data_IF_586036101361
#
_entry.id   IF_586036101361
#
_cell.length_a   1.000
_cell.length_b   1.000
_cell.length_c   1.000
_cell.angle_alpha   90.00
_cell.angle_beta   90.00
_cell.angle_gamma   90.00
#
_symmetry.space_group_name_H-M   'P 1'
#
loop_
_entity.id
_entity.type
_entity.pdbx_description
1 polymer ?
#
# COMPACT_ATOMS: atom_id res chain seq x y z
N UNK A 1 28.72 -11.79 -3.62
CA UNK A 1 27.81 -11.15 -4.37
C UNK A 1 26.29 -11.80 -3.41
N UNK A 2 25.78 -11.33 -2.60
CA UNK A 2 25.19 -11.65 -1.68
C UNK A 2 23.48 -11.93 -2.70
N UNK A 3 22.87 -12.80 -2.73
CA UNK A 3 21.92 -13.06 -3.13
C UNK A 3 20.49 -12.44 -2.28
N UNK A 4 20.35 -11.38 -2.17
CA UNK A 4 19.04 -10.27 -2.13
C UNK A 4 17.96 -11.45 -1.69
N UNK A 5 17.49 -11.48 -0.77
CA UNK A 5 16.22 -11.94 -0.24
C UNK A 5 15.02 -12.01 -1.05
N UNK A 6 14.58 -13.16 -1.61
CA UNK A 6 13.49 -13.15 -2.52
C UNK A 6 12.11 -12.78 -1.41
N UNK A 7 12.48 -11.48 -1.03
CA UNK A 7 11.10 -10.84 -0.19
C UNK A 7 10.56 -10.79 -0.79
N UNK A 8 9.24 -11.12 -0.73
CA UNK A 8 7.98 -10.98 -1.72
C UNK A 8 7.58 -9.23 -2.12
N UNK A 9 7.56 -9.14 -3.17
CA UNK A 9 7.27 -7.47 -3.56
C UNK A 9 6.11 -6.78 -3.10
N UNK A 10 5.91 -6.02 -2.45
CA UNK A 10 5.23 -5.39 -1.71
C UNK A 10 3.94 -5.52 -2.51
N UNK A 11 2.51 -5.55 -2.10
CA UNK A 11 1.93 -5.51 -3.07
C UNK A 11 1.38 -4.44 -3.53
N UNK A 12 1.10 -4.56 -4.63
CA UNK A 12 0.72 -3.09 -5.48
C UNK A 12 2.02 -2.04 -5.37
N UNK A 13 3.71 -2.20 -5.47
CA UNK A 13 4.47 -1.89 -5.06
C UNK A 13 4.92 -1.16 -6.42
N UNK A 14 4.47 -2.03 -7.43
CA UNK A 14 4.91 -1.28 -8.57
C UNK A 14 4.15 -0.41 -9.33
N UNK A 15 2.80 0.38 -8.97
CA UNK A 15 1.48 0.81 -9.47
C UNK A 15 2.10 2.01 -8.11
N UNK A 16 2.72 1.72 -6.98
CA UNK A 16 3.01 2.83 -6.04
C UNK A 16 4.12 3.31 -6.79
N UNK A 17 5.23 2.86 -7.28
CA UNK A 17 6.49 3.48 -8.20
C UNK A 17 6.44 3.88 -9.11
N UNK A 18 5.64 3.43 -10.14
CA UNK A 18 5.45 4.30 -11.17
C UNK A 18 4.50 5.34 -11.37
N UNK A 19 3.39 5.66 -10.44
CA UNK A 19 2.83 7.61 -9.98
C UNK A 19 3.95 8.04 -9.08
N UNK A 20 4.94 7.21 -8.30
CA UNK A 20 5.55 8.18 -7.77
C UNK A 20 7.10 9.04 -8.61
N UNK A 21 7.66 8.15 -9.76
CA UNK A 21 7.77 8.36 -10.90
C UNK A 21 7.41 9.29 -11.65
N UNK A 22 5.61 9.20 -11.84
CA UNK A 22 5.05 10.29 -12.26
C UNK A 22 5.02 11.91 -11.57
N UNK A 23 4.94 11.90 -10.50
CA UNK A 23 5.14 12.85 -9.95
C UNK A 23 6.31 13.68 -10.42
N UNK A 24 7.64 13.08 -10.18
CA UNK A 24 8.78 13.94 -10.38
C UNK A 24 9.12 14.17 -11.54
N UNK A 25 8.08 13.65 -12.46
CA UNK A 25 8.54 13.88 -14.36
C UNK A 25 8.15 15.15 -14.57
N UNK A 26 9.11 15.67 -15.43
CA UNK A 26 8.97 17.78 -15.72
C UNK A 26 9.20 17.49 -17.48
N UNK A 27 8.39 17.84 -18.27
CA UNK A 27 7.14 18.41 -17.69
C UNK A 27 6.29 17.61 -16.57
N UNK A 28 5.43 17.89 -16.00
CA UNK A 28 3.96 17.04 -15.03
C UNK A 28 2.98 16.81 -15.86
N UNK A 29 2.65 15.80 -16.23
CA UNK A 29 1.76 15.10 -16.66
C UNK A 29 0.30 14.38 -16.01
N UNK A 30 -0.51 15.43 -15.51
CA UNK A 30 -1.46 15.33 -14.54
C UNK A 30 -2.01 14.48 -15.12
N UNK A 31 -3.13 14.08 -16.17
CA UNK A 31 -3.30 13.37 -16.61
C UNK A 31 -2.96 12.13 -16.75
N UNK A 32 -1.64 11.56 -17.04
CA UNK A 32 -0.73 10.69 -16.64
C UNK A 32 -0.71 9.80 -15.33
N UNK A 33 -0.41 11.07 -14.37
CA UNK A 33 -0.28 10.84 -13.40
C UNK A 33 -1.94 10.02 -12.22
N UNK A 34 -2.82 10.60 -12.86
CA UNK A 34 -4.28 10.70 -12.30
C UNK A 34 -4.44 8.80 -13.05
N UNK A 35 -4.03 8.83 -13.91
CA UNK A 35 -4.12 6.93 -14.39
C UNK A 35 -3.48 6.36 -13.41
N UNK A 36 -2.46 6.54 -13.35
CA UNK A 36 -1.83 5.71 -12.68
C UNK A 36 -1.90 5.40 -10.91
N UNK A 37 -2.65 6.86 -10.59
CA UNK A 37 -3.67 6.79 -8.99
C UNK A 37 -4.59 5.80 -9.44
N UNK A 38 -5.09 5.00 -10.48
CA UNK A 38 -6.24 4.79 -10.20
C UNK A 38 -6.33 3.42 -10.46
N UNK A 39 -4.96 3.32 -11.07
CA UNK A 39 -4.35 1.67 -11.51
C UNK A 39 -3.78 1.40 -9.59
N UNK A 40 -3.64 2.49 -9.18
CA UNK A 40 -2.87 2.10 -8.01
C UNK A 40 -4.06 1.73 -6.62
N UNK A 41 -5.19 2.54 -7.24
CA UNK A 41 -6.24 2.21 -6.32
C UNK A 41 -7.41 1.07 -6.78
N UNK A 42 -6.90 0.61 -7.72
CA UNK A 42 -7.49 -0.58 -8.01
C UNK A 42 -6.94 -1.90 -7.27
N UNK A 43 -5.16 -1.86 -7.28
CA UNK A 43 -4.77 -3.08 -7.17
C UNK A 43 -4.64 -3.20 -5.02
N UNK A 44 -4.78 -2.08 -4.77
CA UNK A 44 -5.05 -2.16 -3.31
C UNK A 44 -6.33 -2.72 -2.97
N UNK A 45 -7.46 -1.95 -3.52
CA UNK A 45 -9.11 -2.45 -3.33
C UNK A 45 -9.11 -3.97 -3.52
N UNK A 46 -8.12 -4.30 -5.01
CA UNK A 46 -8.61 -6.01 -4.96
C UNK A 46 -7.42 -6.89 -4.22
N UNK A 47 -6.14 -6.52 -3.95
CA UNK A 47 -5.63 -7.31 -3.09
C UNK A 47 -6.38 -7.10 -1.84
N UNK A 48 -7.37 -6.42 -0.76
CA UNK A 48 -7.37 -6.02 0.02
C UNK A 48 -6.84 -5.51 1.23
N UNK A 49 -5.02 -4.93 0.67
CA UNK A 49 -4.53 -4.34 1.75
C UNK A 49 -4.83 -3.10 2.73
N UNK A 50 -4.98 -4.02 4.06
CA UNK A 50 -5.01 -3.51 5.35
C UNK A 50 -4.07 -2.02 5.22
N UNK A 51 -4.65 -0.71 5.89
CA UNK A 51 -3.93 0.79 5.69
C UNK A 51 -2.37 0.29 5.98
N UNK A 52 -1.74 0.83 4.76
CA UNK A 52 0.10 1.17 4.76
C UNK A 52 0.14 2.09 6.09
N UNK A 53 0.74 1.84 7.81
CA UNK A 53 0.88 2.50 8.13
C UNK A 53 2.78 3.18 7.99
N UNK A 54 3.17 4.02 7.89
CA UNK A 54 4.57 5.06 7.50
C UNK A 54 4.89 4.74 8.86
N UNK A 55 4.94 4.20 9.85
CA UNK A 55 4.87 4.31 11.63
C UNK A 55 5.20 2.99 11.36
N UNK A 56 6.27 2.63 12.42
CA UNK A 56 6.83 1.12 12.82
C UNK A 56 6.08 1.20 14.20
N UNK A 57 4.51 1.36 14.56
CA UNK A 57 3.67 1.61 15.73
C UNK A 57 2.48 0.14 15.33
N UNK A 58 3.75 -0.83 15.90
CA UNK A 58 2.91 -2.11 16.48
C UNK A 58 1.21 -1.72 17.48
N UNK A 59 0.44 -1.75 16.62
CA UNK A 59 -0.74 -1.82 16.90
C UNK A 59 -1.75 -2.71 16.22
N UNK A 60 -1.46 -4.31 16.11
CA UNK A 60 -2.41 -5.44 15.59
C UNK A 60 -3.74 -5.04 16.76
N UNK A 61 -4.69 -3.90 16.61
CA UNK A 61 -5.38 -4.12 16.85
C UNK A 61 -6.26 -5.56 16.57
N UNK A 62 -6.43 -6.24 17.12
CA UNK A 62 -7.02 -7.76 17.11
C UNK A 62 -8.37 -7.58 17.81
N UNK A 63 -9.27 -6.82 16.51
CA UNK A 63 -10.54 -6.80 17.00
C UNK A 63 -10.79 -8.05 17.29
N UNK A 64 -10.73 -8.74 18.60
CA UNK A 64 -11.19 -9.81 19.69
C UNK A 64 -12.65 -9.29 20.10
N UNK A 65 -13.85 -8.85 18.85
CA UNK A 65 -15.31 -9.24 19.01
C UNK A 65 -14.97 -10.20 20.97
N UNK A 66 -16.02 -9.98 21.70
CA UNK A 66 -16.21 -10.67 22.89
C UNK A 66 -16.59 -10.31 24.24
N UNK A 67 -17.90 -9.69 24.08
CA UNK A 67 -19.37 -10.75 24.52
C UNK A 67 -19.30 -10.22 26.13
N UNK A 68 -20.40 -9.60 26.72
CA UNK A 68 -20.63 -9.54 27.74
C UNK A 68 -20.60 -10.36 28.95
N UNK A 69 -20.23 -10.24 30.22
CA UNK A 69 -20.65 -10.49 30.86
C UNK A 69 -20.25 -10.06 32.86
N UNK A 70 -20.80 -9.51 33.11
CA UNK A 70 -21.61 -9.64 34.80
C UNK A 70 -20.85 -10.13 36.07
N UNK A 71 -20.26 -9.64 36.53
CA UNK A 71 -20.59 -10.46 38.00
C UNK A 71 -19.70 -9.27 38.98
#
# INVERSE_FOLDING_TARGET
MEKESAEAEPVCAQEALELLNCVTQSPFDQEKCLRLLHSLRDCVLNKKVKKFSLDNQDHYQQDTDSVTKKN
#
